data_IF_214777930071
#
_entry.id   IF_214777930071
#
_cell.length_a   1.000
_cell.length_b   1.000
_cell.length_c   1.000
_cell.angle_alpha   90.00
_cell.angle_beta   90.00
_cell.angle_gamma   90.00
#
_symmetry.space_group_name_H-M   'P 1'
#
loop_
_entity.id
_entity.type
_entity.pdbx_description
1 polymer ?
#
# COMPACT_ATOMS: atom_id res chain seq x y z
N UNK A 1 -4.57 4.98 22.78
CA UNK A 1 -5.80 5.13 22.10
C UNK A 1 -5.75 4.03 21.29
N UNK A 2 -7.11 4.04 20.48
CA UNK A 2 -7.19 2.52 19.69
C UNK A 2 -7.33 3.30 18.43
N UNK A 3 -6.49 2.16 17.41
CA UNK A 3 -6.31 2.74 16.03
C UNK A 3 -7.74 3.38 15.39
N UNK A 4 -8.93 3.15 15.48
CA UNK A 4 -9.69 3.73 15.15
C UNK A 4 -10.62 5.17 15.79
N UNK A 5 -9.87 5.83 17.01
CA UNK A 5 -9.54 7.01 17.35
C UNK A 5 -8.34 7.59 17.07
N UNK A 6 -7.62 7.37 17.25
CA UNK A 6 -6.40 7.83 16.17
C UNK A 6 -6.72 8.46 14.80
N UNK A 7 -7.10 7.40 13.89
CA UNK A 7 -7.85 7.31 12.58
C UNK A 7 -8.50 8.72 12.82
N UNK A 8 -9.72 8.63 13.52
CA UNK A 8 -11.26 9.48 13.45
C UNK A 8 -10.72 11.17 13.91
N UNK A 9 -9.45 10.94 14.56
CA UNK A 9 -8.55 12.36 15.34
C UNK A 9 -7.08 13.21 13.78
N UNK A 10 -7.14 12.47 12.40
CA UNK A 10 -6.47 12.70 11.87
C UNK A 10 -7.71 13.67 10.85
N UNK A 11 -8.69 13.41 10.83
CA UNK A 11 -9.45 13.77 9.62
C UNK A 11 -9.08 13.54 8.21
N UNK A 12 -8.55 12.47 7.75
CA UNK A 12 -8.16 12.27 6.70
C UNK A 12 -9.65 12.14 5.37
N UNK A 13 -8.71 12.36 4.12
CA UNK A 13 -10.15 12.83 3.39
C UNK A 13 -9.68 11.85 1.89
N UNK A 14 -10.43 11.06 1.07
CA UNK A 14 -10.04 11.03 -0.06
C UNK A 14 -11.49 11.13 -1.16
N UNK A 15 -12.02 10.58 -1.76
CA UNK A 15 -13.68 10.84 -2.21
C UNK A 15 -14.14 11.51 -0.86
N UNK A 16 -14.18 10.68 0.41
CA UNK A 16 -15.21 10.63 1.72
C UNK A 16 -14.28 10.47 2.59
N UNK A 17 -14.71 11.10 3.84
CA UNK A 17 -13.42 10.95 5.17
C UNK A 17 -13.50 10.00 5.27
N UNK A 18 -11.96 9.38 5.69
CA UNK A 18 -11.82 7.87 6.14
C UNK A 18 -11.94 7.53 7.21
N UNK A 19 -12.34 6.51 7.64
CA UNK A 19 -13.01 5.84 9.20
C UNK A 19 -12.84 4.34 9.44
N UNK A 20 -12.92 3.74 10.57
CA UNK A 20 -12.84 2.62 10.88
C UNK A 20 -13.41 1.63 10.04
N UNK A 21 -14.83 2.29 9.47
CA UNK A 21 -15.84 1.32 8.09
C UNK A 21 -15.23 1.31 6.82
N UNK A 22 -15.01 2.44 6.59
CA UNK A 22 -14.04 2.59 4.79
C UNK A 22 -12.61 2.72 4.47
N UNK A 23 -11.64 2.92 6.15
CA UNK A 23 -10.52 2.11 5.42
C UNK A 23 -9.81 1.30 4.71
N UNK A 24 -10.70 -0.20 5.44
CA UNK A 24 -10.01 -1.26 4.71
C UNK A 24 -10.51 -1.33 3.28
N UNK A 25 -11.70 -0.49 2.41
CA UNK A 25 -12.50 -0.30 1.46
C UNK A 25 -11.16 0.36 0.55
N UNK A 26 -10.37 1.51 1.35
CA UNK A 26 -9.82 2.12 0.60
C UNK A 26 -8.60 1.76 0.67
N UNK A 27 -8.17 0.83 1.44
CA UNK A 27 -6.73 0.23 1.17
C UNK A 27 -6.64 -0.93 -0.13
N UNK A 28 -7.59 -1.48 -0.19
CA UNK A 28 -8.28 -2.54 -1.06
C UNK A 28 -8.04 -1.90 -2.52
N UNK A 29 -9.21 -0.78 -2.47
CA UNK A 29 -8.46 0.22 -4.02
C UNK A 29 -7.53 0.83 -4.37
N UNK A 30 -6.30 0.87 -3.19
CA UNK A 30 -4.67 0.91 -3.55
C UNK A 30 -4.21 -0.42 -3.98
N UNK A 31 -4.30 -1.22 -3.63
CA UNK A 31 -3.52 -2.90 -3.66
C UNK A 31 -4.50 -3.28 -5.15
N UNK A 32 -5.74 -3.07 -5.66
CA UNK A 32 -5.83 -3.47 -6.96
C UNK A 32 -5.48 -2.59 -8.13
N UNK A 33 -5.53 -1.11 -7.96
CA UNK A 33 -4.57 -0.28 -8.47
C UNK A 33 -3.22 -0.57 -8.15
N UNK A 34 -2.53 -1.36 -8.11
CA UNK A 34 -0.97 -1.60 -7.73
C UNK A 34 -0.64 -3.04 -9.07
N UNK A 35 -1.71 -3.71 -8.60
CA UNK A 35 -1.80 -5.05 -9.39
C UNK A 35 -2.39 -4.77 -10.73
N UNK A 36 -3.35 -3.86 -10.78
CA UNK A 36 -3.65 -3.39 -12.20
C UNK A 36 -2.66 -2.75 -13.05
N UNK A 37 -1.50 -1.58 -12.25
CA UNK A 37 -0.64 -1.40 -13.15
C UNK A 37 0.18 -2.18 -13.16
N UNK A 38 0.44 -3.14 -12.59
CA UNK A 38 1.88 -4.46 -12.70
C UNK A 38 1.07 -5.21 -13.92
N UNK A 39 -0.01 -5.49 -13.99
CA UNK A 39 -0.67 -6.19 -15.14
C UNK A 39 -0.47 -5.34 -16.41
N UNK A 40 -0.86 -4.32 -16.28
CA UNK A 40 -0.35 -3.36 -17.39
C UNK A 40 0.70 -3.24 -17.88
N UNK A 41 1.74 -3.62 -16.96
CA UNK A 41 3.39 -3.38 -17.55
C UNK A 41 3.39 -4.83 -17.39
N UNK A 42 2.74 -5.55 -18.03
CA UNK A 42 2.70 -7.41 -18.22
C UNK A 42 3.28 -8.24 -17.20
N UNK A 43 3.24 -7.94 -15.87
CA UNK A 43 3.55 -8.96 -14.86
C UNK A 43 2.11 -9.88 -14.53
N UNK A 44 1.99 -11.19 -14.23
CA UNK A 44 1.00 -11.59 -14.01
C UNK A 44 0.97 -11.77 -12.79
N UNK A 45 -0.41 -11.51 -12.53
CA UNK A 45 -0.63 -11.75 -10.67
C UNK A 45 -1.60 -12.66 -10.96
N UNK A 46 -1.21 -13.97 -10.16
CA UNK A 46 -1.92 -15.18 -9.51
C UNK A 46 -3.09 -14.90 -8.69
N UNK A 47 -4.44 -15.51 -9.02
CA UNK A 47 -5.82 -15.48 -8.41
C UNK A 47 -5.43 -15.97 -7.06
N UNK A 48 -4.52 -16.59 -6.70
CA UNK A 48 -4.19 -17.74 -5.22
C UNK A 48 -4.07 -16.52 -4.76
N UNK A 49 -3.48 -15.08 -5.08
CA UNK A 49 -3.57 -13.93 -4.09
C UNK A 49 -4.84 -13.10 -3.41
N UNK A 50 -5.57 -13.95 -3.68
CA UNK A 50 -7.06 -12.76 -3.36
C UNK A 50 -7.94 -12.39 -4.23
N UNK A 51 -6.83 -11.69 -5.52
CA UNK A 51 -7.25 -10.77 -6.26
C UNK A 51 -8.71 -11.78 -7.30
N UNK A 52 -9.86 -10.40 -7.72
CA UNK A 52 -10.98 -10.93 -8.14
C UNK A 52 -10.69 -10.20 -9.78
N UNK A 53 -10.55 -10.98 -10.43
CA UNK A 53 -10.41 -10.38 -12.51
C UNK A 53 -11.69 -10.26 -13.06
N UNK A 54 -12.18 -9.41 -13.71
CA UNK A 54 -13.25 -9.19 -15.22
C UNK A 54 -12.63 -10.54 -15.89
N UNK A 55 -14.01 -11.85 -15.80
CA UNK A 55 -13.66 -12.70 -16.90
C UNK A 55 -13.64 -12.06 -18.43
N UNK A 56 -12.42 -12.39 -19.34
CA UNK A 56 -12.96 -12.13 -20.45
C UNK A 56 -14.09 -12.77 -21.26
N UNK A 57 -15.27 -12.54 -21.38
CA UNK A 57 -16.14 -13.32 -22.32
C UNK A 57 -15.41 -13.25 -23.31
N UNK A 58 -14.74 -14.63 -23.40
CA UNK A 58 -14.86 -15.30 -24.85
C UNK A 58 -15.98 -15.36 -25.59
N UNK A 59 -16.46 -14.76 -26.60
CA UNK A 59 -17.58 -14.75 -27.47
C UNK A 59 -17.25 -15.94 -28.24
N UNK A 60 -17.91 -16.92 -27.51
CA UNK A 60 -17.85 -17.96 -27.75
C UNK A 60 -19.36 -17.82 -29.44
N UNK A 61 -18.69 -18.10 -30.74
CA UNK A 61 -19.44 -18.09 -31.51
C UNK A 61 -20.53 -18.61 -31.15
N UNK A 62 -21.95 -18.90 -31.62
CA UNK A 62 -22.77 -19.96 -31.12
C UNK A 62 -22.32 -21.17 -31.88
N UNK A 63 -22.35 -22.76 -31.58
CA UNK A 63 -22.48 -23.60 -32.16
C UNK A 63 -23.66 -23.82 -32.51
N UNK A 64 -24.29 -23.34 -33.32
CA UNK A 64 -25.59 -24.25 -34.17
C UNK A 64 -25.23 -25.17 -34.92
N UNK A 65 -25.28 -26.38 -33.96
CA UNK A 65 -25.79 -27.36 -34.31
C UNK A 65 -27.04 -27.83 -35.31
N UNK A 66 -26.93 -27.00 -36.50
CA UNK A 66 -27.04 -27.22 -38.02
C UNK A 66 -26.54 -28.10 -38.87
N UNK A 67 -26.46 -28.59 -39.23
CA UNK A 67 -26.06 -29.37 -40.92
C UNK A 67 -26.74 -29.02 -41.53
N UNK A 68 -26.41 -27.62 -42.28
CA UNK A 68 -27.21 -27.11 -43.65
C UNK A 68 -26.15 -27.99 -44.77
N UNK A 69 -26.64 -28.90 -45.17
CA UNK A 69 -26.41 -29.30 -46.62
C UNK A 69 -25.69 -28.32 -47.68
N UNK A 70 -24.68 -28.59 -48.52
CA UNK A 70 -23.88 -27.25 -48.68
C UNK A 70 -24.75 -27.53 -50.36
N UNK A 71 -25.28 -26.01 -50.54
CA UNK A 71 -25.56 -26.03 -51.80
C UNK A 71 -25.06 -25.38 -52.96
N UNK A 72 -24.36 -26.31 -54.30
CA UNK A 72 -23.48 -25.52 -55.07
C UNK A 72 -23.60 -24.06 -55.46
N UNK A 73 -22.60 -23.30 -55.34
CA UNK A 73 -22.16 -21.64 -55.65
C UNK A 73 -21.49 -21.84 -57.07
N UNK A 74 -22.64 -20.69 -57.52
CA UNK A 74 -21.06 -20.40 -58.42
C UNK A 74 -19.83 -19.43 -58.28
N UNK A 75 -19.13 -19.65 -58.83
CA UNK A 75 -17.66 -18.95 -58.94
C UNK A 75 -17.82 -17.43 -58.87
N UNK A 76 -18.18 -16.46 -57.39
CA UNK A 76 -16.95 -15.53 -57.80
C UNK A 76 -16.20 -15.20 -56.78
N UNK A 77 -15.00 -14.23 -57.59
CA UNK A 77 -14.05 -13.84 -57.08
C UNK A 77 -13.73 -13.51 -55.58
N UNK A 78 -13.12 -13.92 -54.80
CA UNK A 78 -12.98 -13.53 -53.33
C UNK A 78 -12.59 -12.92 -52.59
N UNK A 79 -13.35 -11.84 -51.97
CA UNK A 79 -13.08 -10.54 -51.66
C UNK A 79 -12.53 -11.15 -50.15
N UNK A 80 -11.15 -10.88 -49.73
CA UNK A 80 -10.58 -11.62 -48.46
C UNK A 80 -11.49 -10.58 -47.33
N UNK A 81 -12.29 -11.81 -46.45
CA UNK A 81 -12.90 -11.01 -45.52
C UNK A 81 -11.55 -10.42 -44.45
N UNK A 82 -12.23 -9.03 -44.41
CA UNK A 82 -11.70 -7.91 -43.78
C UNK A 82 -11.72 -8.66 -41.84
N UNK A 83 -10.76 -9.32 -41.41
CA UNK A 83 -10.68 -9.49 -39.83
C UNK A 83 -10.33 -8.62 -39.62
N UNK A 84 -11.39 -8.15 -38.49
CA UNK A 84 -11.79 -7.11 -37.71
C UNK A 84 -10.68 -7.85 -36.63
N UNK A 85 -9.61 -7.13 -36.10
CA UNK A 85 -8.92 -7.35 -34.75
C UNK A 85 -10.06 -7.48 -33.71
N UNK A 86 -10.10 -8.60 -33.28
CA UNK A 86 -11.13 -9.00 -32.05
C UNK A 86 -9.89 -8.26 -30.80
N UNK A 87 -11.04 -6.92 -30.74
CA UNK A 87 -10.13 -6.21 -29.58
C UNK A 87 -10.62 -7.25 -28.33
N UNK A 88 -9.23 -7.81 -27.97
CA UNK A 88 -9.37 -8.55 -26.70
C UNK A 88 -9.49 -7.72 -25.28
N UNK A 89 -10.80 -7.55 -24.44
CA UNK A 89 -11.01 -6.86 -23.85
C UNK A 89 -10.15 -7.41 -22.48
N UNK A 90 -9.19 -6.72 -22.27
CA UNK A 90 -8.08 -7.13 -21.50
C UNK A 90 -8.96 -7.00 -20.03
N UNK A 91 -7.96 -8.13 -18.78
CA UNK A 91 -8.87 -8.74 -17.50
C UNK A 91 -8.35 -7.73 -16.88
N UNK A 92 -9.44 -6.96 -16.01
CA UNK A 92 -9.53 -5.58 -15.23
C UNK A 92 -9.40 -7.01 -13.43
N UNK A 93 -8.20 -6.24 -13.39
CA UNK A 93 -8.71 -6.39 -11.40
C UNK A 93 -9.47 -5.56 -10.90
N UNK A 94 -10.57 -6.38 -10.43
CA UNK A 94 -11.88 -5.57 -9.66
C UNK A 94 -12.15 -5.32 -8.34
N UNK A 95 -11.32 -6.32 -7.66
CA UNK A 95 -11.14 -6.62 -5.91
C UNK A 95 -10.09 -7.36 -5.79
N UNK A 96 -9.83 -7.29 -3.95
CA UNK A 96 -9.06 -8.61 -3.58
C UNK A 96 -9.73 -8.78 -2.26
N UNK A 97 -9.29 -9.90 -2.09
CA UNK A 97 -9.58 -10.48 -0.65
C UNK A 97 -8.65 -10.24 0.46
N UNK A 98 -8.73 -9.22 1.43
CA UNK A 98 -7.60 -8.60 2.06
C UNK A 98 -6.94 -9.71 2.80
N UNK A 99 -7.85 -10.59 3.79
CA UNK A 99 -7.54 -11.57 4.83
C UNK A 99 -6.22 -12.62 3.42
N UNK A 100 -7.15 -12.95 2.45
CA UNK A 100 -5.88 -13.94 1.82
C UNK A 100 -5.07 -13.37 1.06
N UNK A 101 -4.90 -12.05 0.88
CA UNK A 101 -3.89 -11.25 0.46
C UNK A 101 -2.83 -11.20 1.68
N UNK A 102 -3.26 -10.78 2.24
CA UNK A 102 -2.20 -10.13 3.87
C UNK A 102 -1.81 -11.66 4.15
N UNK A 103 -2.41 -13.05 4.33
CA UNK A 103 -1.94 -14.09 4.27
C UNK A 103 -0.57 -14.57 2.86
N UNK A 104 -0.64 -14.23 2.23
CA UNK A 104 0.49 -14.06 1.27
C UNK A 104 1.54 -12.78 1.79
N UNK A 105 1.22 -11.62 1.82
CA UNK A 105 2.51 -10.93 2.69
C UNK A 105 2.82 -11.61 3.55
N UNK A 106 2.83 -12.74 4.10
CA UNK A 106 3.29 -13.14 5.74
C UNK A 106 3.74 -14.71 5.32
N UNK A 107 3.27 -15.08 4.23
CA UNK A 107 3.47 -16.39 3.84
C UNK A 107 5.02 -16.65 4.15
N UNK A 108 6.36 -15.75 3.58
CA UNK A 108 7.61 -15.95 3.95
C UNK A 108 8.29 -15.70 4.94
N UNK A 109 7.72 -14.86 5.47
CA UNK A 109 8.45 -13.88 6.98
C UNK A 109 6.91 -13.69 7.74
N UNK A 110 7.00 -14.16 8.91
CA UNK A 110 5.93 -14.11 10.01
C UNK A 110 5.87 -12.08 9.85
N UNK A 111 4.63 -11.35 10.53
CA UNK A 111 4.08 -10.65 10.91
C UNK A 111 5.14 -9.75 12.03
N UNK A 112 5.83 -8.90 12.22
CA UNK A 112 6.29 -8.49 13.50
C UNK A 112 5.20 -7.88 14.44
N UNK A 113 4.75 -8.71 15.74
CA UNK A 113 3.97 -8.42 16.50
C UNK A 113 4.56 -6.99 17.63
N UNK A 114 2.96 -6.58 17.84
CA UNK A 114 3.32 -5.30 19.23
C UNK A 114 4.55 -6.19 20.42
N UNK A 115 5.28 -5.56 21.09
CA UNK A 115 5.52 -3.55 20.94
C UNK A 115 6.83 -4.04 19.03
N UNK A 116 6.27 -4.36 18.33
CA UNK A 116 7.24 -4.47 17.33
C UNK A 116 8.12 -3.84 16.64
N UNK A 117 8.53 -2.33 16.77
CA UNK A 117 9.55 -1.34 16.47
C UNK A 117 10.00 -1.02 17.76
N UNK A 118 9.33 -0.66 19.31
CA UNK A 118 9.75 -0.94 19.98
C UNK A 118 10.20 -2.32 21.23
N UNK A 119 10.97 -2.94 21.25
CA UNK A 119 11.35 -3.96 21.80
C UNK A 119 12.27 -4.20 23.04
N UNK A 120 12.62 -2.61 23.20
CA UNK A 120 13.82 -2.79 24.46
C UNK A 120 13.39 -3.42 25.85
N UNK A 121 13.99 -4.30 25.98
CA UNK A 121 13.68 -4.96 27.51
C UNK A 121 12.73 -5.97 27.51
N UNK A 122 12.07 -6.19 26.12
CA UNK A 122 11.12 -7.36 26.31
C UNK A 122 12.08 -8.57 26.34
N UNK A 123 11.14 -9.49 26.73
CA UNK A 123 11.46 -10.59 27.04
C UNK A 123 11.38 -11.44 25.65
N UNK A 124 12.97 -12.12 24.93
CA UNK A 124 12.79 -12.88 24.09
C UNK A 124 12.97 -11.92 22.48
N UNK A 125 13.07 -10.41 22.90
CA UNK A 125 13.03 -9.56 22.15
C UNK A 125 15.05 -9.30 22.29
N UNK A 126 15.34 -8.52 21.04
CA UNK A 126 16.55 -7.24 20.49
C UNK A 126 15.74 -5.77 20.46
N UNK A 127 16.66 -4.92 20.80
CA UNK A 127 16.80 -3.75 20.77
C UNK A 127 16.10 -3.49 18.81
N UNK A 128 15.36 -2.89 18.95
CA UNK A 128 15.37 -2.33 17.57
C UNK A 128 16.49 -1.01 17.30
N UNK A 129 16.96 -0.85 15.88
CA UNK A 129 17.68 0.33 15.88
C UNK A 129 16.01 1.89 16.24
N UNK A 130 15.09 1.73 16.16
CA UNK A 130 14.15 2.82 16.35
C UNK A 130 14.37 2.61 17.87
N UNK A 131 14.88 2.27 18.88
CA UNK A 131 15.00 1.94 20.13
C UNK A 131 16.40 2.82 20.50
N UNK A 132 17.33 2.99 19.38
CA UNK A 132 18.48 3.95 19.15
C UNK A 132 18.48 5.37 19.15
N UNK A 133 17.39 5.40 17.92
CA UNK A 133 17.10 6.19 17.53
C UNK A 133 16.34 7.72 18.11
N UNK A 134 15.60 6.68 18.55
CA UNK A 134 14.58 7.78 20.11
C UNK A 134 15.63 7.38 21.78
N UNK A 135 16.75 7.02 21.89
CA UNK A 135 17.69 6.98 22.85
C UNK A 135 18.08 8.64 22.81
N UNK A 136 18.68 8.49 24.27
CA UNK A 136 19.62 9.60 24.50
C UNK A 136 20.63 9.97 24.01
N UNK A 137 21.24 11.50 23.53
CA UNK A 137 22.34 11.76 23.20
C UNK A 137 23.63 10.70 23.38
N UNK A 138 23.69 9.72 24.22
CA UNK A 138 24.67 9.17 24.85
C UNK A 138 24.59 7.84 24.11
N UNK A 139 23.55 7.61 22.96
CA UNK A 139 23.26 6.61 22.20
C UNK A 139 22.76 5.52 22.88
N UNK A 140 22.14 5.79 24.64
CA UNK A 140 20.87 4.31 24.93
C UNK A 140 20.32 4.10 24.42
N UNK A 141 19.85 3.33 24.50
CA UNK A 141 18.60 2.56 23.51
C UNK A 141 17.41 3.03 24.50
N UNK A 142 16.03 3.45 24.24
CA UNK A 142 15.02 3.39 24.91
C UNK A 142 13.73 2.99 24.80
N UNK A 143 13.13 2.71 25.41
CA UNK A 143 10.82 2.51 24.81
C UNK A 143 10.44 3.79 24.72
N UNK A 144 9.87 3.92 23.54
CA UNK A 144 9.66 4.79 22.92
C UNK A 144 8.15 5.10 23.04
N UNK A 145 7.47 4.23 23.65
CA UNK A 145 5.77 3.85 23.46
C UNK A 145 5.41 3.30 25.40
N UNK A 146 4.94 3.89 26.06
CA UNK A 146 4.24 3.19 27.40
C UNK A 146 3.77 1.77 27.01
N UNK A 147 2.76 1.81 25.71
CA UNK A 147 3.07 -0.27 25.98
C UNK A 147 4.12 -1.11 25.96
N UNK A 148 5.05 -0.18 25.49
CA UNK A 148 6.59 -1.36 25.61
C UNK A 148 7.41 -1.09 26.98
N UNK A 149 7.23 -0.16 26.89
CA UNK A 149 7.73 -0.04 28.70
C UNK A 149 7.09 -0.81 29.56
N UNK A 150 5.59 -0.61 29.62
CA UNK A 150 5.22 -1.70 30.19
C UNK A 150 5.26 -2.94 30.18
N UNK A 151 5.52 -3.23 28.57
CA UNK A 151 6.00 -4.98 28.54
C UNK A 151 7.02 -5.09 29.79
N UNK A 152 8.20 -3.97 29.24
CA UNK A 152 9.77 -4.45 29.34
C UNK A 152 9.88 -4.57 31.10
N UNK A 153 8.84 -3.92 31.78
CA UNK A 153 9.14 -3.49 32.73
C UNK A 153 8.07 -4.77 34.01
N UNK A 154 7.01 -4.98 33.53
CA UNK A 154 5.93 -5.58 33.96
C UNK A 154 5.04 -4.81 34.48
N UNK A 155 5.38 -3.40 34.71
CA UNK A 155 4.55 -2.33 35.12
C UNK A 155 3.22 -1.95 34.30
N UNK A 156 1.98 -2.47 34.10
CA UNK A 156 1.36 -1.76 33.51
C UNK A 156 0.77 -0.26 33.23
N UNK A 157 0.94 0.37 34.61
CA UNK A 157 1.37 1.86 34.74
C UNK A 157 2.93 3.01 34.57
N UNK A 158 3.45 2.17 34.01
CA UNK A 158 5.16 2.16 33.11
C UNK A 158 4.51 3.55 32.06
N UNK A 159 5.32 4.47 32.19
CA UNK A 159 4.92 5.87 31.28
C UNK A 159 6.38 6.11 30.88
N UNK A 160 6.54 6.05 29.45
CA UNK A 160 8.08 6.99 28.81
C UNK A 160 8.00 8.34 29.51
N UNK A 161 9.24 8.64 29.86
CA UNK A 161 9.32 10.34 30.17
C UNK A 161 9.40 11.13 29.41
N UNK A 162 8.72 12.31 30.03
CA UNK A 162 8.82 13.68 28.71
C UNK A 162 9.37 14.07 27.88
N UNK A 163 11.27 13.60 28.10
CA UNK A 163 12.24 14.03 27.16
C UNK A 163 11.75 13.14 25.43
N UNK A 164 11.52 11.93 26.02
CA UNK A 164 11.60 10.80 24.98
C UNK A 164 10.35 10.84 24.50
N UNK A 165 9.04 11.98 25.13
CA UNK A 165 8.31 11.80 24.59
C UNK A 165 7.73 13.20 24.07
N UNK A 166 8.60 13.93 24.02
CA UNK A 166 9.05 14.47 22.90
C UNK A 166 9.50 14.63 21.70
N UNK A 167 10.85 13.59 21.96
CA UNK A 167 11.91 13.35 21.14
C UNK A 167 10.25 12.31 20.24
N UNK A 168 9.93 11.94 20.19
CA UNK A 168 8.85 10.92 19.44
C UNK A 168 7.86 11.97 18.77
N UNK A 169 7.39 12.74 19.29
CA UNK A 169 6.32 13.77 18.88
C UNK A 169 7.39 15.05 17.63
N UNK A 170 8.22 15.41 17.98
CA UNK A 170 9.29 15.84 17.23
C UNK A 170 9.53 14.82 15.77
N UNK A 171 9.80 13.88 16.10
CA UNK A 171 10.09 12.72 14.72
C UNK A 171 9.02 12.59 14.02
N UNK A 172 7.70 12.48 14.39
CA UNK A 172 6.39 12.14 13.82
C UNK A 172 6.37 13.21 12.95
N UNK A 173 6.06 13.64 11.48
CA UNK A 173 5.49 14.31 10.81
C UNK A 173 4.21 14.77 10.85
N UNK A 174 3.53 14.06 11.51
CA UNK A 174 2.22 13.95 11.64
C UNK A 174 1.66 14.96 11.99
N UNK A 175 2.01 15.13 12.98
CA UNK A 175 2.22 16.27 14.02
C UNK A 175 2.78 18.00 13.49
N UNK A 176 3.22 17.89 12.36
CA UNK A 176 3.76 19.40 12.08
C UNK A 176 3.08 19.91 10.44
N UNK A 177 2.81 18.69 9.83
CA UNK A 177 2.11 18.62 8.35
C UNK A 177 0.96 19.98 8.01
N UNK A 178 -0.13 19.90 9.46
CA UNK A 178 -1.11 21.05 9.25
C UNK A 178 -1.11 22.39 9.99
N UNK A 179 0.16 22.20 11.23
CA UNK A 179 1.12 23.53 11.76
C UNK A 179 1.78 24.20 10.63
N UNK A 180 0.61 25.55 11.11
CA UNK A 180 1.18 26.64 10.75
C UNK A 180 2.45 27.83 10.59
N UNK A 181 3.11 26.81 11.46
CA UNK A 181 3.93 27.51 12.09
C UNK A 181 5.62 26.57 11.62
N UNK A 182 4.98 25.34 10.71
CA UNK A 182 5.95 24.41 9.62
C UNK A 182 5.94 24.51 8.47
N UNK A 183 7.12 24.67 7.84
CA UNK A 183 7.64 24.67 6.25
C UNK A 183 7.44 23.15 5.91
N UNK A 184 6.37 23.20 5.34
CA UNK A 184 6.63 21.12 4.66
C UNK A 184 6.57 21.63 3.16
N UNK A 185 7.42 21.08 2.87
CA UNK A 185 7.71 20.48 1.15
C UNK A 185 6.90 20.34 -0.18
N UNK A 186 6.85 21.12 -1.13
CA UNK A 186 5.93 21.14 -1.64
C UNK A 186 5.34 19.95 -2.55
N UNK A 187 6.48 18.71 -3.12
CA UNK A 187 6.45 17.53 -3.84
C UNK A 187 6.99 16.49 -2.76
N UNK A 188 6.38 15.44 -2.91
CA UNK A 188 6.39 13.94 -2.34
C UNK A 188 6.38 13.26 -3.00
N UNK A 189 7.31 12.46 -2.74
CA UNK A 189 7.71 10.73 -3.53
C UNK A 189 7.44 9.73 -2.37
N UNK A 190 5.99 9.24 -2.22
CA UNK A 190 6.44 8.23 -1.39
C UNK A 190 5.80 7.05 -2.30
N UNK A 191 6.54 5.53 -1.65
CA UNK A 191 6.21 4.19 -2.03
C UNK A 191 6.94 3.28 -0.61
N UNK A 192 5.60 2.14 -0.85
CA UNK A 192 6.07 1.13 0.20
C UNK A 192 5.42 0.18 -0.76
N UNK A 193 6.09 -1.06 -0.79
CA UNK A 193 6.24 -2.34 -1.19
C UNK A 193 4.36 -3.02 -0.54
N UNK A 194 3.98 -3.46 -1.76
CA UNK A 194 2.55 -3.85 -1.52
C UNK A 194 2.90 -5.55 -1.19
N UNK A 195 3.56 -5.56 -0.65
CA UNK A 195 4.14 -6.99 0.03
C UNK A 195 5.28 -6.68 1.51
N UNK A 196 5.34 -5.53 1.60
CA UNK A 196 5.87 -5.22 2.83
C UNK A 196 5.14 -5.52 4.14
N UNK A 197 5.84 -6.50 4.90
CA UNK A 197 5.57 -7.03 6.08
C UNK A 197 5.92 -6.45 6.77
N UNK A 198 7.34 -5.00 7.35
CA UNK A 198 7.91 -5.12 8.24
C UNK A 198 6.58 -3.18 8.72
N UNK A 199 6.31 -2.43 8.01
CA UNK A 199 5.56 -1.35 7.98
C UNK A 199 4.30 -1.84 7.40
N UNK A 200 3.53 -1.32 8.55
CA UNK A 200 1.90 -1.41 8.28
C UNK A 200 1.63 -0.59 7.15
N UNK A 201 0.60 -0.69 6.56
CA UNK A 201 0.07 0.22 5.09
C UNK A 201 -0.48 1.41 5.66
N UNK A 202 -1.16 1.90 6.57
CA UNK A 202 -1.58 2.94 7.76
C UNK A 202 -0.46 4.14 7.54
N UNK A 203 0.60 3.75 7.34
CA UNK A 203 1.46 4.49 7.83
C UNK A 203 1.76 5.33 6.75
N UNK A 204 2.36 5.20 5.43
CA UNK A 204 2.57 5.95 4.43
C UNK A 204 1.24 6.41 4.03
N UNK A 205 0.00 5.74 3.99
CA UNK A 205 -1.54 6.18 3.51
C UNK A 205 -1.56 6.86 4.36
N UNK A 206 -1.96 7.31 5.34
CA UNK A 206 -1.97 8.63 6.47
C UNK A 206 -1.21 9.70 5.99
N UNK A 207 0.21 9.24 5.96
CA UNK A 207 0.72 10.56 5.42
C UNK A 207 0.47 11.12 4.25
N UNK A 208 0.27 10.62 3.17
CA UNK A 208 -0.02 10.58 1.70
C UNK A 208 -1.06 11.74 1.54
N UNK A 209 -2.15 11.24 2.44
CA UNK A 209 -3.46 11.84 3.00
C UNK A 209 -3.42 13.09 3.16
N UNK A 210 -2.64 12.97 4.47
CA UNK A 210 -2.23 14.08 5.86
C UNK A 210 -1.89 15.50 4.34
N UNK A 211 -0.72 15.08 3.68
CA UNK A 211 -0.16 15.73 2.86
C UNK A 211 -0.75 16.53 1.92
N UNK A 212 -1.57 16.00 1.18
CA UNK A 212 -2.86 16.01 0.27
C UNK A 212 -4.00 17.17 0.92
N UNK A 213 -4.25 16.86 2.01
CA UNK A 213 -5.20 17.72 2.76
C UNK A 213 -4.45 18.81 3.04
N UNK A 214 -3.68 19.37 2.58
CA UNK A 214 -2.73 20.20 2.75
C UNK A 214 -2.24 20.99 1.43
N UNK A 215 -2.64 20.21 0.15
CA UNK A 215 -2.39 20.92 -0.83
C UNK A 215 -1.11 20.48 -1.29
N UNK A 216 -0.28 19.54 -0.77
CA UNK A 216 0.92 19.14 -1.66
C UNK A 216 0.54 18.16 -2.46
N UNK A 217 2.05 18.60 -3.04
CA UNK A 217 1.62 17.02 -4.46
C UNK A 217 2.02 15.85 -4.17
N UNK A 218 1.84 15.18 -4.23
CA UNK A 218 2.16 13.50 -3.28
C UNK A 218 2.20 12.63 -4.68
N UNK A 219 3.06 11.79 -4.94
CA UNK A 219 3.46 10.76 -5.72
C UNK A 219 3.22 9.89 -4.69
N UNK A 220 2.55 9.20 -4.27
CA UNK A 220 1.95 8.17 -3.45
C UNK A 220 1.38 6.55 -4.54
N UNK A 221 2.23 5.86 -4.61
CA UNK A 221 2.57 4.17 -4.92
C UNK A 221 2.54 3.33 -3.91
N UNK A 222 1.67 1.71 -3.63
CA UNK A 222 2.39 0.64 -3.79
C UNK A 222 3.07 -0.45 -4.47
N UNK A 223 4.40 0.12 -4.84
CA UNK A 223 4.78 -0.74 -5.69
C UNK A 223 4.46 -2.46 -5.75
N UNK A 224 4.16 -2.95 -6.64
CA UNK A 224 3.78 -4.56 -6.98
C UNK A 224 4.73 -5.30 -6.53
N UNK A 225 4.11 -6.24 -5.44
CA UNK A 225 5.12 -7.67 -5.04
C UNK A 225 6.73 -7.17 -4.64
N UNK A 226 6.95 -6.23 -3.82
CA UNK A 226 7.77 -5.30 -3.46
C UNK A 226 7.65 -5.39 -1.65
N UNK A 227 8.77 -6.26 -1.06
CA UNK A 227 9.02 -5.83 0.47
C UNK A 227 9.09 -4.68 0.77
N UNK A 228 9.63 -4.63 2.05
CA UNK A 228 10.28 -3.90 2.69
C UNK A 228 11.78 -3.37 1.99
N UNK A 229 11.70 -2.18 1.52
CA UNK A 229 13.06 -1.59 0.50
C UNK A 229 12.87 -0.30 0.22
N UNK A 230 13.65 0.31 -0.14
CA UNK A 230 13.75 2.32 -0.55
C UNK A 230 14.15 2.05 -2.41
N UNK A 231 14.66 0.88 -2.71
CA UNK A 231 15.80 1.10 -3.67
C UNK A 231 14.93 0.29 -4.85
N UNK A 232 13.36 0.76 -5.08
CA UNK A 232 12.59 -0.24 -6.15
C UNK A 232 12.09 1.12 -6.93
N UNK A 233 12.02 1.29 -7.95
CA UNK A 233 11.48 2.28 -9.32
C UNK A 233 12.66 3.89 -9.19
N UNK A 234 13.80 3.37 -8.90
CA UNK A 234 14.58 4.76 -8.65
C UNK A 234 14.71 5.21 -10.24
N UNK A 235 14.43 4.64 -11.42
CA UNK A 235 14.83 5.81 -13.01
C UNK A 235 13.04 6.07 -12.77
N UNK A 236 12.23 6.41 -12.59
CA UNK A 236 11.05 6.81 -12.14
C UNK A 236 11.18 8.21 -11.26
N UNK A 237 11.52 7.80 -9.88
CA UNK A 237 12.01 8.88 -9.03
C UNK A 237 12.91 10.10 -9.47
N UNK A 238 14.09 9.69 -10.71
CA UNK A 238 14.97 10.42 -11.11
C UNK A 238 14.52 11.26 -11.93
N UNK A 239 12.99 10.75 -12.79
CA UNK A 239 12.68 11.37 -14.03
C UNK A 239 11.52 12.52 -12.98
N UNK A 240 10.72 12.06 -11.46
CA UNK A 240 9.55 12.79 -11.18
C UNK A 240 10.81 14.27 -10.75
N UNK A 241 12.26 13.73 -10.41
CA UNK A 241 12.89 15.23 -9.35
C UNK A 241 13.06 15.84 -10.85
N UNK A 242 13.25 15.66 -11.71
CA UNK A 242 13.23 16.47 -13.09
C UNK A 242 12.17 17.19 -13.30
N UNK A 243 10.91 16.72 -13.30
CA UNK A 243 9.81 17.27 -12.96
C UNK A 243 9.34 18.29 -12.26
N UNK A 244 10.10 18.07 -10.78
CA UNK A 244 9.19 19.11 -9.86
C UNK A 244 10.90 19.84 -9.57
N UNK A 245 11.77 19.76 -9.92
CA UNK A 245 13.33 20.62 -9.49
C UNK A 245 13.69 20.46 -10.78
N UNK A 246 13.27 21.62 -11.84
CA UNK A 246 13.86 21.88 -13.22
C UNK A 246 15.40 22.34 -13.30
#
# INVERSE_FOLDING_TARGET
ASYPAYLASLDLKDEHTLNADNYLDYLKKLLVRSAQEAKDAGATIPDSLGFTFSGTKRFQAPVDGVQRQPKPQPEKAAARPMRMPSREVGEYVLDVDLPRYLNYVVSTIALKTPPAFDSQGVAGARPSPENEEFGDAQGSSVNFTDYSLSQATGNASATIDEATRERVRIMNPMNFIRDNQSSVAPHWYIRHGARDRDTAFPVPINLSLMLRSVGKDVNFKLPWNRPHSGDYALDELFRWIKQVAP
#
